data_IF_800265600401
#
_entry.id   IF_800265600401
#
_cell.length_a   1.000
_cell.length_b   1.000
_cell.length_c   1.000
_cell.angle_alpha   90.00
_cell.angle_beta   90.00
_cell.angle_gamma   90.00
#
_symmetry.space_group_name_H-M   'P 1'
#
loop_
_entity.id
_entity.type
_entity.pdbx_description
1 polymer ?
#
# COMPACT_ATOMS: atom_id res chain seq x y z
N UNK A 1 7.07 23.26 1.39
CA UNK A 1 7.73 21.33 1.47
C UNK A 1 7.34 20.48 1.22
N UNK A 2 7.76 19.65 0.40
CA UNK A 2 7.05 18.58 -0.16
C UNK A 2 6.70 17.35 1.22
N UNK A 3 5.49 17.08 0.76
CA UNK A 3 5.15 15.66 2.25
C UNK A 3 5.72 14.39 1.48
N UNK A 4 6.22 13.99 2.00
CA UNK A 4 6.34 12.36 1.97
C UNK A 4 5.13 11.69 2.45
N UNK A 5 4.46 10.66 1.43
CA UNK A 5 3.36 10.05 1.55
C UNK A 5 3.50 8.74 1.37
N UNK A 6 3.28 7.85 2.29
CA UNK A 6 3.12 6.22 2.39
C UNK A 6 2.29 5.72 1.34
N UNK A 7 2.53 5.09 0.82
CA UNK A 7 1.43 4.05 -0.27
C UNK A 7 1.08 2.80 0.68
N UNK A 8 -0.51 3.29 0.66
CA UNK A 8 -1.28 2.01 0.83
C UNK A 8 -1.42 0.72 0.85
N UNK A 9 -1.06 0.60 -0.21
CA UNK A 9 -0.61 -1.33 -0.17
C UNK A 9 0.80 -1.85 0.22
N UNK A 10 1.92 -1.01 -0.40
CA UNK A 10 3.38 -1.74 -0.09
C UNK A 10 3.87 -1.62 1.15
N UNK A 11 3.33 -0.24 1.11
CA UNK A 11 3.96 0.61 2.68
C UNK A 11 5.14 1.41 2.50
N UNK A 12 5.79 1.25 1.45
CA UNK A 12 7.05 2.22 0.74
C UNK A 12 6.47 3.95 0.41
N UNK A 13 7.75 4.86 0.81
CA UNK A 13 7.57 5.88 0.47
C UNK A 13 7.23 6.24 -1.13
N UNK A 14 6.32 7.38 -1.36
CA UNK A 14 5.90 7.78 -2.69
C UNK A 14 6.45 9.49 -2.44
N UNK A 15 7.84 9.38 -3.25
CA UNK A 15 8.05 10.91 -4.11
C UNK A 15 7.33 11.74 -4.25
N UNK A 16 7.31 13.18 -4.05
CA UNK A 16 6.47 14.55 -4.32
C UNK A 16 6.31 14.25 -5.63
N UNK A 17 5.39 14.91 -6.56
CA UNK A 17 5.02 14.38 -7.98
C UNK A 17 4.84 13.26 -8.49
N UNK A 18 5.08 11.81 -8.39
CA UNK A 18 4.66 10.43 -8.26
C UNK A 18 3.56 9.87 -7.80
N UNK A 19 3.19 8.87 -8.92
CA UNK A 19 1.91 8.04 -7.87
C UNK A 19 0.85 8.18 -8.26
N UNK A 20 0.05 7.08 -8.14
CA UNK A 20 -1.88 8.19 -7.93
C UNK A 20 -2.57 7.77 -6.77
N UNK A 21 -3.71 8.76 -6.73
CA UNK A 21 -4.69 8.62 -5.94
C UNK A 21 -6.21 8.44 -6.50
N UNK A 22 -5.95 6.97 -5.73
CA UNK A 22 -7.71 6.40 -6.10
C UNK A 22 -8.56 6.38 -4.76
N UNK A 23 -9.59 7.55 -5.56
CA UNK A 23 -10.90 7.62 -4.23
C UNK A 23 -12.10 6.68 -4.57
N UNK A 24 -12.19 6.08 -3.24
CA UNK A 24 -13.15 5.58 -3.02
C UNK A 24 -14.55 5.98 -3.14
N UNK A 25 -15.87 5.21 -3.45
CA UNK A 25 -17.25 6.14 -3.40
C UNK A 25 -17.49 6.24 -2.04
N UNK A 26 -16.96 5.82 -1.17
CA UNK A 26 -16.87 6.17 0.81
C UNK A 26 -16.08 7.36 0.96
N UNK A 27 -15.46 8.18 -0.18
CA UNK A 27 -14.50 9.13 0.17
C UNK A 27 -12.55 8.88 0.92
N UNK A 28 -12.65 7.34 1.18
CA UNK A 28 -11.69 6.96 1.59
C UNK A 28 -10.58 6.94 0.68
N UNK A 29 -9.36 7.94 0.75
CA UNK A 29 -8.60 7.81 0.15
C UNK A 29 -6.77 6.88 0.30
N UNK A 30 -7.22 6.13 -1.16
CA UNK A 30 -5.71 5.34 -1.35
C UNK A 30 -4.63 6.00 -2.08
N UNK A 31 -3.40 6.08 -1.77
CA UNK A 31 -1.88 6.32 -2.41
C UNK A 31 -1.39 5.18 -2.62
N UNK A 32 -1.27 5.35 -4.22
CA UNK A 32 -0.43 4.01 -4.74
C UNK A 32 0.93 4.91 -5.50
N UNK A 33 2.17 3.94 -5.33
CA UNK A 33 3.05 4.38 -5.70
C UNK A 33 3.25 3.67 -6.98
N UNK A 34 2.32 3.17 -7.47
CA UNK A 34 2.51 2.42 -8.77
C UNK A 34 1.42 1.51 -9.39
N UNK A 35 1.00 1.19 -10.58
CA UNK A 35 -0.34 0.63 -11.06
C UNK A 35 0.16 -0.57 -10.67
N UNK A 36 1.27 -1.33 -10.25
CA UNK A 36 1.02 -2.70 -9.95
C UNK A 36 0.58 -2.60 -8.60
N UNK A 37 0.85 -1.50 -7.61
CA UNK A 37 0.03 -1.59 -6.03
C UNK A 37 -1.45 -1.46 -6.28
N UNK A 38 -1.78 -0.58 -7.46
CA UNK A 38 -3.49 -0.23 -7.44
C UNK A 38 -4.10 -1.71 -8.14
N UNK A 39 -3.55 -2.09 -9.27
CA UNK A 39 -4.07 -3.61 -9.82
C UNK A 39 -4.24 -4.67 -8.86
N UNK A 40 -3.25 -4.69 -7.77
CA UNK A 40 -3.17 -5.60 -7.34
C UNK A 40 -4.13 -5.86 -5.74
N UNK A 41 -4.67 -4.60 -5.29
CA UNK A 41 -5.67 -3.91 -4.10
C UNK A 41 -6.70 -3.87 -5.13
N UNK A 42 -6.95 -2.84 -6.09
CA UNK A 42 -8.45 -2.87 -6.76
C UNK A 42 -8.61 -4.30 -7.40
N UNK A 43 -7.77 -4.55 -8.52
CA UNK A 43 -8.20 -5.36 -9.36
C UNK A 43 -8.84 -6.60 -9.13
N UNK A 44 -6.96 -6.72 -8.41
CA UNK A 44 -7.32 -8.18 -7.62
C UNK A 44 -7.79 -8.51 -6.26
N UNK A 45 -8.24 -7.75 -5.45
CA UNK A 45 -8.56 -7.37 -4.50
C UNK A 45 -8.13 -8.60 -3.11
N UNK A 46 -6.24 -8.09 -3.50
CA UNK A 46 -5.34 -8.94 -2.95
C UNK A 46 -5.29 -8.07 -1.30
N UNK A 47 -4.82 -8.40 -0.02
CA UNK A 47 -4.89 -7.42 0.73
C UNK A 47 -3.19 -7.78 1.25
N UNK A 48 -2.74 -6.92 1.33
CA UNK A 48 -1.19 -6.60 1.53
C UNK A 48 -0.50 -7.47 2.57
N UNK A 49 -1.28 -7.49 3.99
CA UNK A 49 -0.99 -8.90 4.45
C UNK A 49 -0.53 -10.39 4.20
N UNK A 50 -1.51 -10.37 2.60
CA UNK A 50 -1.22 -12.12 2.31
C UNK A 50 0.23 -11.78 1.31
N UNK A 51 0.67 -10.79 1.12
CA UNK A 51 1.71 -10.69 -0.07
C UNK A 51 2.93 -10.80 0.42
N UNK A 52 3.25 -11.34 -0.04
CA UNK A 52 5.15 -11.71 0.96
C UNK A 52 5.99 -10.20 0.75
N UNK A 53 6.29 -9.54 -0.45
CA UNK A 53 6.79 -8.40 -0.51
C UNK A 53 6.48 -7.06 -0.20
N UNK A 54 5.62 -7.20 0.51
CA UNK A 54 4.56 -5.79 1.39
C UNK A 54 5.05 -5.54 2.28
N UNK A 55 5.40 -4.60 3.26
CA UNK A 55 5.60 -4.31 4.29
C UNK A 55 4.87 -5.21 5.19
N UNK A 56 3.59 -5.09 5.15
CA UNK A 56 2.82 -5.23 6.20
C UNK A 56 2.82 -6.82 6.12
N UNK A 57 2.77 -7.59 5.40
CA UNK A 57 3.04 -8.96 5.38
C UNK A 57 4.41 -9.42 6.05
N UNK A 58 5.29 -8.57 5.86
CA UNK A 58 7.20 -8.89 7.12
C UNK A 58 6.14 -8.32 8.34
N UNK A 59 5.82 -7.17 8.56
CA UNK A 59 4.88 -6.92 10.10
C UNK A 59 4.38 -7.91 10.83
N UNK A 60 3.51 -8.45 9.70
CA UNK A 60 2.24 -9.37 10.99
C UNK A 60 3.28 -10.96 10.75
N UNK A 61 4.26 -11.24 9.53
CA UNK A 61 5.31 -12.31 9.97
C UNK A 61 6.17 -12.26 11.27
N UNK A 62 6.25 -10.98 11.38
CA UNK A 62 7.34 -10.72 12.76
C UNK A 62 6.64 -10.68 14.28
N UNK A 63 5.42 -10.50 13.79
CA UNK A 63 4.31 -10.35 15.09
C UNK A 63 4.16 -12.02 15.43
N UNK A 64 3.70 -12.79 14.40
CA UNK A 64 3.46 -14.06 14.66
C UNK A 64 4.64 -14.80 15.38
N UNK A 65 5.55 -14.50 14.75
CA UNK A 65 6.88 -15.17 15.17
C UNK A 65 7.74 -14.82 16.40
N UNK A 66 7.34 -13.52 17.48
CA UNK A 66 7.66 -13.21 18.68
C UNK A 66 6.40 -13.72 19.55
N UNK A 67 5.41 -14.73 18.69
CA UNK A 67 4.10 -15.41 20.20
C UNK A 67 5.05 -17.16 19.85
#
# INVERSE_FOLDING_TARGET
MPRKVNCSFCGGLIDPGTGLIFVRKDGVVYNFCTHKCERNMINLNRKPRKIRWTEEYKKEKALRTKK
#
